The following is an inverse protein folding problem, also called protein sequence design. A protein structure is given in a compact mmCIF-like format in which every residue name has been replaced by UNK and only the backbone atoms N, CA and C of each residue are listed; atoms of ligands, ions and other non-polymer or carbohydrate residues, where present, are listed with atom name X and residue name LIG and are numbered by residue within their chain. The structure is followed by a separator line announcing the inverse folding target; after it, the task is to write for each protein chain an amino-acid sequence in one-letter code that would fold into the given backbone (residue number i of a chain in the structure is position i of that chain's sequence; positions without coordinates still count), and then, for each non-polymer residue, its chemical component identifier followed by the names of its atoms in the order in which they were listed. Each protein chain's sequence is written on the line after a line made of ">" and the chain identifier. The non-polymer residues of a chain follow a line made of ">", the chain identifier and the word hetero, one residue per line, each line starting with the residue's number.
data_IF_450633195722
#
_entry.id   IF_450633195722
#
_cell.length_a   1.000
_cell.length_b   1.000
_cell.length_c   1.000
_cell.angle_alpha   90.00
_cell.angle_beta   90.00
_cell.angle_gamma   90.00
#
_symmetry.space_group_name_H-M   'P 1'
#
loop_
_entity.id
_entity.type
_entity.pdbx_description
1 polymer ?
#
# COMPACT_ATOMS: atom_id res chain seq x y z
N UNK A 1 6.92 23.92 9.44
CA UNK A 1 5.88 22.90 9.85
C UNK A 1 5.68 22.29 8.90
N UNK A 2 6.27 21.14 8.81
CA UNK A 2 5.79 19.92 7.93
C UNK A 2 4.76 19.36 8.12
N UNK A 3 3.68 19.57 7.56
CA UNK A 3 2.05 19.18 7.33
C UNK A 3 2.55 17.57 6.73
N UNK A 4 1.57 16.40 7.56
CA UNK A 4 1.68 15.13 7.75
C UNK A 4 0.43 15.12 6.48
N UNK A 5 0.88 14.72 5.17
CA UNK A 5 -0.30 14.91 3.96
C UNK A 5 -1.83 14.21 4.65
N UNK A 6 -1.63 13.31 5.69
CA UNK A 6 -3.17 12.94 6.05
C UNK A 6 -4.16 13.10 6.69
N UNK A 7 -3.19 14.54 7.83
CA UNK A 7 -3.51 15.37 8.53
C UNK A 7 -4.15 16.84 7.46
N UNK A 8 -3.64 16.77 6.53
CA UNK A 8 -4.04 18.15 5.57
C UNK A 8 -5.45 18.04 4.56
N UNK A 9 -5.47 16.27 4.55
CA UNK A 9 -6.55 15.66 3.61
C UNK A 9 -7.53 15.86 4.43
N UNK A 10 -7.58 15.29 6.03
CA UNK A 10 -8.38 15.34 7.02
C UNK A 10 -9.52 16.53 7.46
N UNK A 11 -8.16 17.24 7.05
CA UNK A 11 -8.71 19.00 7.38
C UNK A 11 -9.38 19.44 6.59
N UNK A 12 -9.06 19.73 5.33
CA UNK A 12 -9.87 19.33 3.58
C UNK A 12 -11.03 19.24 3.65
N UNK A 13 -11.24 17.51 4.52
CA UNK A 13 -12.43 16.97 3.83
C UNK A 13 -12.57 16.14 5.16
N UNK A 14 -13.44 16.54 6.26
CA UNK A 14 -13.26 15.75 7.49
C UNK A 14 -14.31 14.32 7.10
N UNK A 15 -15.09 14.56 6.37
CA UNK A 15 -16.11 13.64 6.26
C UNK A 15 -15.54 12.47 5.38
N UNK A 16 -14.69 12.28 4.99
CA UNK A 16 -13.77 11.22 4.67
C UNK A 16 -13.62 10.15 6.12
N UNK A 17 -13.62 11.14 7.04
CA UNK A 17 -13.12 10.06 8.69
C UNK A 17 -11.67 10.10 9.23
N UNK A 18 -11.50 9.03 9.73
CA UNK A 18 -10.62 8.99 10.57
C UNK A 18 -9.74 7.91 10.09
N UNK A 19 -10.03 7.07 8.96
CA UNK A 19 -9.23 5.64 8.10
C UNK A 19 -8.98 6.15 7.02
N UNK A 20 -8.19 7.02 6.74
CA UNK A 20 -7.85 7.49 5.21
C UNK A 20 -6.21 7.21 5.24
N UNK A 21 -6.09 6.54 3.54
CA UNK A 21 -5.33 5.68 2.97
C UNK A 21 -5.03 6.81 1.92
N UNK A 22 -3.79 7.69 1.25
CA UNK A 22 -3.89 8.95 0.23
C UNK A 22 -2.79 7.67 -0.95
N UNK A 23 -3.33 7.09 -1.92
CA UNK A 23 -2.32 6.61 -3.42
C UNK A 23 -1.53 7.49 -3.51
N UNK A 24 -0.74 7.27 -3.95
CA UNK A 24 0.53 7.52 -4.95
C UNK A 24 0.10 7.63 -6.06
N UNK A 25 0.47 8.60 -7.10
CA UNK A 25 0.41 8.30 -8.73
C UNK A 25 0.54 7.35 -9.51
N UNK A 26 1.68 6.55 -8.90
CA UNK A 26 2.10 5.35 -9.16
C UNK A 26 1.80 3.97 -8.88
N UNK A 27 0.46 3.91 -7.86
CA UNK A 27 0.09 3.02 -7.04
C UNK A 27 -0.26 1.94 -8.24
N UNK A 28 -0.40 1.01 -7.75
CA UNK A 28 -1.03 -0.51 -8.52
C UNK A 28 -2.33 -0.46 -8.45
N UNK A 29 -2.76 0.27 -7.60
CA UNK A 29 -4.51 0.28 -7.10
C UNK A 29 -5.20 1.48 -8.08
N UNK A 30 -4.05 1.93 -8.95
CA UNK A 30 -4.77 3.31 -9.61
C UNK A 30 -4.65 3.03 -10.81
N UNK A 31 -5.91 3.04 -11.95
CA UNK A 31 -5.63 2.86 -13.01
C UNK A 31 -4.23 3.90 -14.15
N UNK A 32 -3.65 2.97 -14.87
CA UNK A 32 -2.17 3.18 -15.45
C UNK A 32 -3.38 4.57 -16.87
N UNK A 33 -4.00 4.59 -17.42
CA UNK A 33 -4.17 5.08 -18.52
C UNK A 33 -4.98 6.23 -18.30
N UNK A 34 -5.81 6.44 -16.82
CA UNK A 34 -6.10 7.56 -15.97
C UNK A 34 -6.43 7.08 -14.00
N UNK A 35 -5.11 7.68 -13.83
CA UNK A 35 -4.63 7.75 -12.91
C UNK A 35 -5.61 8.56 -11.36
N UNK A 36 -7.07 9.50 -12.49
CA UNK A 36 -8.42 9.83 -11.27
C UNK A 36 -9.24 8.44 -11.23
N UNK A 37 -9.01 7.27 -11.41
CA UNK A 37 -9.55 5.94 -10.97
C UNK A 37 -9.09 5.35 -10.23
N UNK A 38 -9.40 4.43 -10.29
CA UNK A 38 -8.94 2.89 -9.53
C UNK A 38 -9.14 2.10 -10.51
N UNK A 39 -7.91 0.97 -10.60
CA UNK A 39 -7.68 0.03 -11.37
C UNK A 39 -8.92 -1.05 -11.08
N UNK A 40 -9.84 -1.33 -12.13
CA UNK A 40 -10.97 -2.29 -11.70
C UNK A 40 -10.87 -3.91 -10.89
N UNK A 41 -9.48 -3.94 -10.89
CA UNK A 41 -9.07 -5.36 -10.16
C UNK A 41 -9.33 -4.84 -8.71
N UNK A 42 -8.88 -3.33 -8.40
CA UNK A 42 -8.64 -2.44 -6.97
C UNK A 42 -10.33 -1.65 -6.63
N UNK A 43 -11.08 -1.52 -8.04
CA UNK A 43 -12.45 -1.43 -7.92
C UNK A 43 -13.31 -2.99 -7.51
N UNK A 44 -13.13 -3.76 -7.94
CA UNK A 44 -14.02 -5.18 -8.00
C UNK A 44 -13.50 -5.65 -6.14
N UNK A 45 -11.89 -5.32 -5.70
CA UNK A 45 -11.65 -6.26 -4.66
C UNK A 45 -12.83 -5.17 -3.41
N UNK A 46 -12.06 -3.45 -3.52
CA UNK A 46 -13.52 -2.79 -2.64
C UNK A 46 -14.46 -3.32 -2.65
N UNK A 47 -15.32 -3.81 -3.38
CA UNK A 47 -16.92 -3.67 -3.41
C UNK A 47 -17.22 -4.84 -2.76
N UNK A 48 -15.93 -6.06 -2.78
CA UNK A 48 -16.18 -7.19 -1.97
C UNK A 48 -15.69 -7.47 -0.67
N UNK A 49 -14.45 -6.39 -0.27
CA UNK A 49 -14.06 -7.03 1.72
C UNK A 49 -13.95 -5.54 1.94
N UNK A 50 -14.55 -4.00 0.87
CA UNK A 50 -14.67 -2.80 1.96
C UNK A 50 -16.23 -2.41 1.29
N UNK A 51 -17.24 -2.62 1.09
CA UNK A 51 -18.60 -2.58 1.42
C UNK A 51 -18.33 -0.37 2.18
N UNK A 52 -18.70 0.48 1.19
CA UNK A 52 -18.57 1.72 1.90
C UNK A 52 -17.72 2.26 1.48
N UNK A 53 -15.98 2.07 1.52
CA UNK A 53 -14.93 2.34 0.91
C UNK A 53 -15.53 3.68 -0.22
N UNK A 54 -14.60 4.76 0.32
CA UNK A 54 -14.84 5.97 -0.71
C UNK A 54 -13.47 6.16 -1.34
N UNK A 55 -14.12 6.61 -2.47
CA UNK A 55 -12.63 7.36 -3.74
C UNK A 55 -12.67 8.57 -3.84
N UNK A 56 -11.61 9.26 -3.40
CA UNK A 56 -11.68 10.56 -3.36
C UNK A 56 -10.50 11.42 -4.26
N UNK A 57 -10.50 12.43 -5.00
CA UNK A 57 -9.07 13.26 -4.89
C UNK A 57 -9.41 14.76 -4.57
N UNK A 58 -8.24 14.92 -3.66
CA UNK A 58 -8.69 16.21 -2.54
C UNK A 58 -7.68 16.98 -3.52
N UNK A 59 -7.48 18.46 -3.30
CA UNK A 59 -6.45 19.24 -3.14
C UNK A 59 -5.96 20.11 -2.04
N UNK A 60 -5.30 19.71 -1.47
CA UNK A 60 -4.26 19.98 -0.41
C UNK A 60 -3.35 20.69 -0.51
N UNK A 61 -2.68 21.60 0.21
CA UNK A 61 -1.67 22.65 0.86
C UNK A 61 -0.26 21.78 1.33
N UNK A 62 0.64 21.75 0.30
CA UNK A 62 2.03 20.76 0.92
C UNK A 62 3.14 21.57 0.88
N UNK A 63 3.88 21.94 1.67
CA UNK A 63 5.05 22.06 1.84
C UNK A 63 6.23 21.20 1.18
N UNK A 64 6.74 21.56 0.07
CA UNK A 64 7.08 20.39 -1.03
C UNK A 64 8.64 19.89 0.10
N UNK A 65 9.28 21.02 1.04
CA UNK A 65 10.63 20.21 1.71
C UNK A 65 10.18 21.38 2.69
N UNK A 66 10.73 21.23 4.40
CA UNK A 66 10.84 21.86 5.48
C UNK A 66 11.24 23.54 4.97
N UNK A 67 10.54 24.29 5.68
CA UNK A 67 10.93 25.80 5.46
C UNK A 67 10.21 25.91 3.74
N UNK A 68 9.78 25.56 3.22
CA UNK A 68 9.26 25.90 1.40
C UNK A 68 7.86 26.43 2.25
N UNK A 69 7.33 27.23 0.68
CA UNK A 69 6.02 27.76 0.92
C UNK A 69 5.42 26.54 0.37
N UNK A 70 3.65 26.36 1.29
CA UNK A 70 3.36 25.26 0.60
C UNK A 70 2.17 25.98 -1.11
N UNK A 71 2.07 24.56 -1.16
CA UNK A 71 1.80 24.48 -2.56
C UNK A 71 0.47 23.59 -3.41
N UNK A 72 -0.72 24.17 -3.62
CA UNK A 72 -1.49 23.14 -4.08
C UNK A 72 -0.94 21.78 -4.65
N UNK A 73 -1.81 21.19 -4.09
CA UNK A 73 -1.42 19.29 -4.79
C UNK A 73 -2.40 18.71 -4.68
N UNK A 74 -2.80 17.79 -5.59
CA UNK A 74 -3.88 17.32 -6.22
C UNK A 74 -3.23 15.77 -5.30
N UNK A 75 -3.74 15.19 -4.38
CA UNK A 75 -3.80 13.69 -3.95
C UNK A 75 -4.62 13.18 -4.28
N UNK A 76 -4.47 11.67 -4.26
CA UNK A 76 -6.05 10.54 -4.58
C UNK A 76 -5.83 10.08 -3.05
N UNK A 77 -7.34 9.72 -2.92
CA UNK A 77 -7.23 9.24 -1.40
C UNK A 77 -8.78 8.16 -1.31
N UNK A 78 -8.36 6.85 -0.42
CA UNK A 78 -9.60 5.91 -0.14
C UNK A 78 -9.62 6.33 1.12
N UNK A 79 -11.08 6.32 1.49
CA UNK A 79 -11.53 6.50 2.96
C UNK A 79 -12.15 5.11 3.14
N UNK A 80 -12.15 4.80 4.48
CA UNK A 80 -12.78 3.21 4.91
C UNK A 80 -13.72 3.55 5.94
N UNK A 81 -14.50 2.49 6.76
CA UNK A 81 -15.43 2.70 7.37
C UNK A 81 -15.03 2.48 8.56
N UNK A 82 -13.61 1.34 8.74
CA UNK A 82 -13.51 0.41 9.31
C UNK A 82 -11.51 0.56 9.51
N UNK A 83 -10.82 0.37 10.26
CA UNK A 83 -9.32 0.21 10.41
C UNK A 83 -8.87 -0.74 9.47
N UNK A 84 -9.56 -1.96 10.02
CA UNK A 84 -9.52 -3.27 9.35
C UNK A 84 -9.18 -3.38 7.53
N UNK A 85 -10.67 -3.00 7.05
CA UNK A 85 -10.38 -2.82 5.72
C UNK A 85 -9.62 -1.68 5.39
N UNK A 86 -8.71 -0.81 5.95
CA UNK A 86 -7.90 0.11 5.50
C UNK A 86 -6.41 -0.78 5.58
N UNK A 87 -6.31 -1.57 6.64
CA UNK A 87 -4.98 -1.97 6.41
C UNK A 87 -5.31 -3.51 5.58
N UNK A 88 -6.33 -4.05 5.33
CA UNK A 88 -6.34 -4.91 4.57
C UNK A 88 -5.59 -4.99 3.29
N UNK A 89 -6.34 -3.40 2.52
CA UNK A 89 -6.62 -2.90 1.23
C UNK A 89 -4.89 -2.61 1.57
N UNK A 90 -4.49 -2.10 2.14
CA UNK A 90 -2.76 -1.55 2.38
C UNK A 90 -1.96 -2.96 2.20
N UNK A 91 -2.19 -3.75 2.65
CA UNK A 91 -1.62 -5.12 2.42
C UNK A 91 -1.77 -5.83 0.97
N UNK A 92 -3.00 -5.79 0.70
CA UNK A 92 -3.09 -6.34 -0.54
C UNK A 92 -2.46 -5.33 -1.59
N UNK A 93 -2.64 -4.24 -1.65
CA UNK A 93 -2.18 -3.03 -2.58
C UNK A 93 -0.59 -2.40 -2.30
N UNK A 94 -0.25 -2.74 -0.85
CA UNK A 94 1.27 -2.10 -0.87
C UNK A 94 2.39 -3.09 -0.53
N UNK A 95 1.95 -4.60 -0.44
CA UNK A 95 3.05 -5.49 -0.24
C UNK A 95 3.65 -5.67 -1.43
N UNK A 96 4.96 -6.05 -1.53
CA UNK A 96 5.77 -6.42 -2.50
C UNK A 96 5.23 -7.99 -2.12
N UNK A 97 5.08 -8.66 -3.43
CA UNK A 97 4.86 -10.12 -3.33
C UNK A 97 5.70 -10.32 -2.41
N UNK A 98 5.49 -11.63 -1.41
CA UNK A 98 6.23 -12.38 -0.80
C UNK A 98 6.95 -13.00 -1.86
N UNK A 99 8.92 -13.28 -1.98
CA UNK A 99 9.57 -14.13 -2.92
C UNK A 99 8.58 -15.50 -2.17
N UNK A 100 8.37 -15.90 -3.42
CA UNK A 100 7.66 -17.85 -3.00
C UNK A 100 8.70 -18.67 -1.89
N UNK A 101 8.73 -18.44 -0.42
CA UNK A 101 9.38 -18.92 0.08
C UNK A 101 9.51 -20.21 -0.24
N UNK A 102 10.45 -20.91 -1.05
CA UNK A 102 11.01 -22.25 -1.06
C UNK A 102 11.20 -22.74 0.74
N UNK A 103 10.43 -22.81 1.34
CA UNK A 103 10.61 -23.42 2.74
C UNK A 103 11.24 -24.78 2.09
N UNK A 104 12.27 -25.46 2.91
CA UNK A 104 13.40 -26.49 3.79
C UNK A 104 12.99 -27.46 3.71
N UNK A 105 13.52 -28.23 2.91
CA UNK A 105 13.79 -30.00 4.25
C UNK A 105 15.00 -30.43 3.25
N UNK A 106 15.97 -31.14 3.50
CA UNK A 106 16.29 -31.23 4.77
C UNK A 106 18.14 -31.21 4.80
N UNK A 107 18.72 -30.81 5.66
CA UNK A 107 19.76 -31.04 5.89
C UNK A 107 19.81 -32.38 7.06
N UNK A 108 20.44 -33.34 6.26
CA UNK A 108 20.83 -34.59 7.28
C UNK A 108 22.56 -34.77 7.09
N UNK A 109 23.04 -34.66 7.88
CA UNK A 109 24.84 -35.32 7.91
C UNK A 109 25.28 -36.58 7.82
N UNK A 110 26.03 -37.15 7.30
CA UNK A 110 26.47 -39.42 7.65
C UNK A 110 26.04 -39.88 7.15
N UNK A 111 26.48 -40.35 5.88
CA UNK A 111 27.05 -41.82 6.43
C UNK A 111 28.37 -42.29 6.17
N UNK A 112 29.40 -43.07 7.10
CA UNK A 112 30.44 -43.45 6.94
C UNK A 112 30.62 -44.78 5.58
N UNK A 113 32.01 -44.36 4.80
CA UNK A 113 32.73 -45.60 4.24
C UNK A 113 33.50 -45.62 3.91
N UNK A 114 34.74 -46.05 5.50
CA UNK A 114 36.23 -46.55 5.46
C UNK A 114 36.37 -47.39 4.34
N UNK A 115 37.68 -47.01 3.60
CA UNK A 115 38.63 -47.37 3.42
C UNK A 115 38.65 -48.28 1.83
N UNK A 116 40.12 -48.87 1.10
CA UNK A 116 40.95 -48.53 1.53
C UNK A 116 42.64 -48.25 0.85
N UNK A 117 43.62 -47.49 1.05
CA UNK A 117 45.41 -48.10 0.48
C UNK A 117 44.85 -48.79 -0.22
N UNK A 118 45.99 -49.27 -1.59
CA UNK A 118 46.74 -49.85 -2.56
C UNK A 118 46.91 -49.65 -3.83
N UNK A 119 48.08 -49.07 -4.02
CA UNK A 119 48.42 -49.10 -6.10
C UNK A 119 49.34 -48.64 -6.29
#
# INVERSE_FOLDING_TARGET
>A
MFLDIVKAVQQRNPALGSYVLVLRGDSRARDAADPSRLSPEAEAWLAEHAPGARFSEEKVLLSPYPGAMPVDRAVTVLAFADARHLAAFATAWTADPEPEGQDSETGEPETDASKPEGG
#
